data_IF_248804325126
#
_entry.id   IF_248804325126
#
_cell.length_a   1.000
_cell.length_b   1.000
_cell.length_c   1.000
_cell.angle_alpha   90.00
_cell.angle_beta   90.00
_cell.angle_gamma   90.00
#
_symmetry.space_group_name_H-M   'P 1'
#
loop_
_entity.id
_entity.type
_entity.pdbx_description
1 polymer ?
#
# COMPACT_ATOMS: atom_id res chain seq x y z
N UNK A 1 -67.74 6.27 -12.60
CA UNK A 1 -66.90 5.65 -11.62
C UNK A 1 -66.14 5.03 -11.75
N UNK A 2 -64.49 5.48 -11.93
CA UNK A 2 -63.15 4.80 -11.64
C UNK A 2 -61.88 5.61 -11.59
N UNK A 3 -61.59 5.84 -10.39
CA UNK A 3 -60.69 6.78 -9.91
C UNK A 3 -59.44 5.80 -9.77
N UNK A 4 -58.41 5.81 -10.64
CA UNK A 4 -57.48 4.99 -10.45
C UNK A 4 -56.43 5.50 -9.73
N UNK A 5 -56.20 4.28 -8.41
CA UNK A 5 -55.33 4.35 -7.65
C UNK A 5 -53.67 4.55 -7.78
N UNK A 6 -52.96 5.76 -7.64
CA UNK A 6 -51.77 5.80 -8.23
C UNK A 6 -51.02 5.38 -6.35
N UNK A 7 -49.94 4.35 -6.51
CA UNK A 7 -49.37 3.98 -5.42
C UNK A 7 -48.38 5.15 -5.10
N UNK A 8 -48.75 5.44 -3.50
CA UNK A 8 -47.97 6.44 -2.97
C UNK A 8 -46.39 5.76 -2.98
N UNK A 9 -45.44 6.04 -3.41
CA UNK A 9 -44.06 5.94 -2.96
C UNK A 9 -43.86 6.88 -1.91
N UNK A 10 -44.25 6.05 -0.22
CA UNK A 10 -43.24 6.39 1.16
C UNK A 10 -42.04 7.30 0.57
N UNK A 11 -41.65 8.09 0.71
CA UNK A 11 -40.03 8.65 0.74
C UNK A 11 -39.04 7.99 1.89
N UNK A 12 -38.34 6.72 1.87
CA UNK A 12 -37.78 6.39 2.89
C UNK A 12 -36.78 7.60 2.73
N UNK A 13 -36.42 8.58 4.27
CA UNK A 13 -35.83 9.65 4.92
C UNK A 13 -34.58 7.93 4.44
N UNK A 14 -33.48 8.12 4.00
CA UNK A 14 -32.32 8.04 4.28
C UNK A 14 -31.66 9.15 4.42
N UNK A 15 -31.08 9.24 5.97
CA UNK A 15 -30.32 9.81 6.87
C UNK A 15 -29.45 9.95 6.17
N UNK A 16 -28.94 10.24 4.86
CA UNK A 16 -27.97 11.15 4.22
C UNK A 16 -26.82 11.76 5.43
N UNK A 17 -25.91 11.13 5.79
CA UNK A 17 -24.75 11.85 6.52
C UNK A 17 -24.52 12.93 5.84
N UNK A 18 -24.80 14.40 5.99
CA UNK A 18 -23.80 15.84 5.26
C UNK A 18 -22.67 15.79 5.77
N UNK A 19 -22.06 15.39 4.49
CA UNK A 19 -20.80 15.56 4.23
C UNK A 19 -20.61 16.99 4.80
N UNK A 20 -19.49 17.65 5.63
CA UNK A 20 -19.27 18.96 6.18
C UNK A 20 -18.90 19.21 5.34
N UNK A 21 -20.00 20.44 4.79
CA UNK A 21 -19.79 21.58 3.74
C UNK A 21 -18.47 22.71 3.76
N UNK A 22 -18.13 22.35 5.00
CA UNK A 22 -17.18 23.12 5.78
C UNK A 22 -15.79 22.31 5.41
N UNK A 23 -15.58 21.12 5.13
CA UNK A 23 -14.65 20.37 5.08
C UNK A 23 -13.89 20.89 3.53
N UNK A 24 -15.06 20.56 2.69
CA UNK A 24 -15.18 20.72 1.54
C UNK A 24 -14.01 22.04 1.45
N UNK A 25 -14.92 23.36 2.07
CA UNK A 25 -14.19 24.64 1.71
C UNK A 25 -13.02 24.57 2.25
N UNK A 26 -12.20 23.96 3.11
CA UNK A 26 -11.22 24.03 4.28
C UNK A 26 -10.35 23.33 3.13
N UNK A 27 -10.78 22.29 2.12
CA UNK A 27 -10.35 21.38 1.11
C UNK A 27 -9.79 22.38 0.14
N UNK A 28 -10.91 23.29 -0.67
CA UNK A 28 -10.55 24.09 -1.71
C UNK A 28 -9.57 25.22 -1.26
N UNK A 29 -9.55 26.18 -0.14
CA UNK A 29 -9.04 26.70 0.56
C UNK A 29 -7.52 26.50 0.35
N UNK A 30 -7.30 25.55 1.00
CA UNK A 30 -5.99 24.77 0.91
C UNK A 30 -5.20 24.71 -0.01
N UNK A 31 -6.41 24.08 -1.21
CA UNK A 31 -5.89 23.50 -2.36
C UNK A 31 -5.33 24.72 -3.58
N UNK A 32 -6.30 25.65 -3.21
CA UNK A 32 -6.05 27.49 -3.87
C UNK A 32 -4.96 28.03 -3.51
N UNK A 33 -4.57 27.90 -2.11
CA UNK A 33 -3.48 27.87 -1.87
C UNK A 33 -1.92 27.30 -1.69
N UNK A 34 -2.04 26.22 -2.62
CA UNK A 34 -1.18 25.35 -2.54
C UNK A 34 -0.79 25.13 -1.34
N UNK A 35 -0.91 25.05 -0.23
CA UNK A 35 -0.84 24.32 1.17
C UNK A 35 -1.20 22.98 1.42
N UNK A 36 0.32 22.25 1.13
CA UNK A 36 0.61 21.09 1.45
C UNK A 36 0.42 20.69 2.73
N UNK A 37 1.05 21.10 3.51
CA UNK A 37 0.69 21.13 5.26
C UNK A 37 -0.99 20.82 5.41
N UNK A 38 -1.63 21.57 5.02
CA UNK A 38 -3.09 21.27 5.94
C UNK A 38 -3.57 20.30 4.89
N UNK A 39 -3.30 20.54 3.19
CA UNK A 39 -3.88 19.48 3.01
C UNK A 39 -4.17 18.02 3.09
N UNK A 40 -2.73 17.63 3.46
CA UNK A 40 -2.27 16.71 4.46
C UNK A 40 -2.63 16.16 5.64
N UNK A 41 -2.93 17.42 6.56
CA UNK A 41 -3.91 17.38 7.63
C UNK A 41 -5.36 17.06 7.31
N UNK A 42 -6.06 17.15 6.65
CA UNK A 42 -6.93 17.12 5.55
C UNK A 42 -7.14 15.71 5.81
N UNK A 43 -6.35 15.26 4.59
CA UNK A 43 -6.69 14.43 4.24
C UNK A 43 -6.42 12.81 5.22
N UNK A 44 -5.61 13.56 6.30
CA UNK A 44 -5.22 12.31 7.45
C UNK A 44 -6.38 12.36 8.82
N UNK A 45 -6.90 13.46 8.88
CA UNK A 45 -7.97 13.37 9.51
C UNK A 45 -9.56 13.86 9.45
N UNK A 46 -10.36 13.57 10.03
CA UNK A 46 -11.93 13.21 9.70
C UNK A 46 -12.25 12.27 8.87
N UNK A 47 -13.33 12.73 7.93
CA UNK A 47 -13.48 12.18 6.78
C UNK A 47 -12.65 12.06 5.19
N UNK A 48 -11.86 12.49 6.17
CA UNK A 48 -10.29 12.74 4.29
C UNK A 48 -10.41 13.85 3.59
N UNK A 49 -10.09 13.48 2.19
CA UNK A 49 -10.84 14.10 0.97
C UNK A 49 -12.09 14.45 0.62
N UNK A 50 -12.85 13.19 1.49
CA UNK A 50 -13.85 13.34 1.29
C UNK A 50 -14.76 12.65 -0.36
N UNK A 51 -14.55 13.08 -1.61
CA UNK A 51 -14.82 12.72 -2.53
C UNK A 51 -13.91 12.51 -3.48
N UNK A 52 -14.15 11.79 -4.99
CA UNK A 52 -12.94 11.60 -5.58
C UNK A 52 -12.60 12.69 -6.69
N UNK A 53 -14.02 13.93 -6.62
CA UNK A 53 -13.91 15.39 -7.08
C UNK A 53 -12.71 15.88 -6.64
N UNK A 54 -12.45 16.02 -4.82
CA UNK A 54 -11.38 16.68 -4.55
C UNK A 54 -10.00 15.80 -4.70
N UNK A 55 -10.09 14.83 -4.66
CA UNK A 55 -9.12 13.75 -4.99
C UNK A 55 -8.29 13.79 -6.39
N UNK A 56 -9.12 14.35 -7.35
CA UNK A 56 -8.20 14.52 -8.63
C UNK A 56 -7.95 15.56 -8.44
N UNK A 57 -8.21 17.11 -7.37
CA UNK A 57 -7.20 17.82 -7.63
C UNK A 57 -6.36 17.62 -6.37
N UNK A 58 -6.25 17.19 -5.15
CA UNK A 58 -5.64 17.02 -4.10
C UNK A 58 -4.58 16.05 -4.31
N UNK A 59 -5.06 15.07 -4.49
CA UNK A 59 -3.43 13.67 -4.80
C UNK A 59 -2.83 14.11 -5.81
N UNK A 60 -3.17 14.44 -7.10
CA UNK A 60 -1.69 14.98 -8.03
C UNK A 60 -0.76 15.73 -6.96
N UNK A 61 -1.51 17.05 -6.39
CA UNK A 61 -0.64 18.46 -5.50
C UNK A 61 -0.23 17.69 -4.59
N UNK A 62 -0.86 16.82 -3.95
CA UNK A 62 0.31 16.03 -2.52
C UNK A 62 1.43 14.82 -3.12
N UNK A 63 1.06 14.12 -4.31
CA UNK A 63 1.82 13.50 -4.90
C UNK A 63 3.22 14.51 -6.17
N UNK A 64 3.59 15.79 -5.81
CA UNK A 64 3.66 16.65 -6.81
C UNK A 64 4.15 16.19 -8.18
N UNK A 65 2.96 15.57 -8.91
CA UNK A 65 3.13 15.70 -10.09
C UNK A 65 3.25 16.55 -11.44
N UNK A 66 3.48 17.54 -10.72
CA UNK A 66 3.57 18.96 -11.81
C UNK A 66 5.00 19.44 -11.01
N UNK A 67 5.05 20.38 -12.19
CA UNK A 67 4.98 20.25 -13.46
C UNK A 67 5.80 19.14 -14.51
N UNK A 68 4.77 18.85 -15.39
CA UNK A 68 5.02 17.65 -15.92
C UNK A 68 5.85 17.37 -16.84
N UNK A 69 7.16 17.49 -17.25
CA UNK A 69 8.04 17.43 -17.97
C UNK A 69 7.98 16.06 -18.92
N UNK A 70 7.67 15.96 -20.66
CA UNK A 70 7.10 15.34 -21.39
C UNK A 70 8.28 14.53 -21.37
N UNK A 71 8.17 12.74 -21.25
CA UNK A 71 8.90 11.84 -21.26
C UNK A 71 9.84 11.82 -22.24
N UNK A 72 10.29 11.48 -23.20
CA UNK A 72 11.20 11.09 -24.47
C UNK A 72 10.36 9.71 -24.67
N UNK A 73 10.02 9.95 -26.29
CA UNK A 73 8.96 8.96 -26.43
C UNK A 73 10.12 7.61 -27.01
N UNK A 74 11.53 7.68 -26.71
CA UNK A 74 12.40 6.56 -27.55
C UNK A 74 12.13 5.68 -25.93
N UNK A 75 12.09 6.27 -25.12
CA UNK A 75 12.39 5.49 -23.69
C UNK A 75 11.17 4.61 -23.65
N UNK A 76 10.15 5.23 -23.91
CA UNK A 76 8.64 4.03 -23.99
C UNK A 76 9.49 2.51 -25.11
N UNK A 77 9.89 2.62 -25.48
CA UNK A 77 10.63 2.25 -26.84
C UNK A 77 11.08 0.71 -26.32
N UNK A 78 11.44 0.65 -25.60
CA UNK A 78 11.97 -1.22 -24.82
C UNK A 78 11.40 -1.61 -23.83
N UNK A 79 11.25 -2.70 -24.41
CA UNK A 79 10.12 -3.25 -23.19
C UNK A 79 10.45 -3.51 -22.12
N UNK A 80 9.96 -3.94 -21.00
CA UNK A 80 10.53 -3.99 -19.71
C UNK A 80 10.46 -5.08 -19.55
N UNK A 81 11.20 -5.46 -18.73
CA UNK A 81 11.51 -6.92 -18.37
C UNK A 81 10.03 -7.81 -17.59
N UNK A 82 9.35 -6.58 -16.80
CA UNK A 82 8.23 -7.44 -16.28
C UNK A 82 6.91 -7.77 -16.73
N UNK A 83 6.94 -6.85 -18.14
CA UNK A 83 5.76 -6.89 -18.51
C UNK A 83 4.74 -7.80 -19.20
N UNK A 84 5.01 -9.01 -19.01
CA UNK A 84 4.58 -10.57 -19.19
C UNK A 84 3.83 -10.70 -17.69
N UNK A 85 4.07 -10.37 -16.43
CA UNK A 85 3.78 -10.25 -15.49
C UNK A 85 2.51 -9.40 -14.71
N UNK A 86 3.04 -8.46 -14.97
CA UNK A 86 2.10 -7.46 -15.18
C UNK A 86 0.73 -7.52 -16.19
N UNK A 87 0.55 -8.16 -16.73
CA UNK A 87 -0.55 -8.51 -18.12
C UNK A 87 -1.34 -10.07 -17.05
N UNK A 88 -0.40 -10.65 -16.85
CA UNK A 88 -1.16 -11.59 -16.03
C UNK A 88 -1.97 -11.00 -14.71
N UNK A 89 -1.67 -10.35 -13.69
CA UNK A 89 -1.77 -9.45 -12.92
C UNK A 89 -3.00 -8.83 -13.72
N UNK A 90 -3.18 -7.95 -14.51
CA UNK A 90 -4.29 -6.75 -15.30
C UNK A 90 -5.14 -7.98 -15.50
N UNK A 91 -4.89 -8.95 -15.92
CA UNK A 91 -6.32 -9.87 -16.34
C UNK A 91 -7.02 -10.35 -15.06
N UNK A 92 -6.52 -10.44 -13.75
CA UNK A 92 -7.22 -10.65 -12.70
C UNK A 92 -8.12 -9.21 -11.46
N UNK A 93 -7.49 -8.43 -12.25
CA UNK A 93 -8.30 -7.02 -11.56
C UNK A 93 -9.63 -6.60 -11.83
N UNK A 94 -10.38 -5.48 -11.35
CA UNK A 94 -11.04 -5.15 -11.47
C UNK A 94 -12.27 -6.26 -11.20
N UNK A 95 -12.16 -7.08 -9.70
CA UNK A 95 -12.63 -8.28 -9.37
C UNK A 95 -14.28 -7.59 -8.72
N UNK A 96 -13.39 -6.85 -7.65
CA UNK A 96 -14.46 -6.13 -6.25
C UNK A 96 -15.07 -4.96 -7.07
N UNK A 97 -14.78 -3.96 -7.38
CA UNK A 97 -14.69 -2.22 -7.75
C UNK A 97 -14.49 -2.51 -8.98
N UNK A 98 -14.91 -1.33 -9.92
CA UNK A 98 -16.12 -0.92 -9.77
C UNK A 98 -17.21 -1.85 -10.42
N UNK A 99 -18.33 -1.62 -9.54
CA UNK A 99 -19.55 -2.86 -9.68
C UNK A 99 -20.44 -2.69 -10.93
N UNK A 100 -20.76 -3.61 -11.40
CA UNK A 100 -22.04 -4.04 -12.67
C UNK A 100 -21.34 -3.50 -13.80
N UNK A 101 -19.89 -3.94 -13.86
CA UNK A 101 -19.22 -3.68 -15.22
C UNK A 101 -19.77 -4.74 -16.06
N UNK A 102 -19.96 -4.50 -17.60
CA UNK A 102 -20.05 -5.76 -18.20
C UNK A 102 -18.34 -5.99 -18.86
N UNK A 103 -18.23 -7.27 -19.87
CA UNK A 103 -16.93 -7.59 -19.86
C UNK A 103 -15.86 -6.39 -21.11
N UNK A 104 -16.60 -5.63 -21.71
CA UNK A 104 -16.13 -5.60 -22.48
C UNK A 104 -15.34 -4.18 -22.10
N UNK A 105 -15.90 -3.24 -21.21
CA UNK A 105 -15.87 -2.30 -20.36
C UNK A 105 -14.72 -2.48 -19.13
N UNK A 106 -15.24 -4.23 -18.87
CA UNK A 106 -13.99 -4.41 -17.87
C UNK A 106 -12.26 -4.68 -18.79
N UNK A 107 -12.54 -5.08 -20.12
CA UNK A 107 -11.35 -5.23 -20.66
C UNK A 107 -10.55 -3.93 -21.22
N UNK A 108 -11.57 -3.04 -21.12
CA UNK A 108 -11.06 -1.98 -21.62
C UNK A 108 -10.29 -1.05 -20.86
N UNK A 109 -10.96 -0.88 -19.45
CA UNK A 109 -10.13 -0.78 -17.72
C UNK A 109 -8.96 -1.00 -17.61
N UNK A 110 -9.15 -2.87 -18.25
CA UNK A 110 -7.99 -3.41 -18.25
C UNK A 110 -6.63 -2.75 -18.80
N UNK A 111 -7.01 -2.99 -20.05
CA UNK A 111 -5.73 -2.63 -21.31
C UNK A 111 -5.12 -1.56 -20.47
N UNK A 112 -6.52 0.07 -20.04
CA UNK A 112 -5.78 1.10 -19.52
C UNK A 112 -4.76 0.71 -18.30
N UNK A 113 -5.43 -0.16 -16.88
CA UNK A 113 -4.38 -0.52 -16.51
C UNK A 113 -3.01 -1.45 -16.46
N UNK A 114 -2.88 -1.70 -18.13
CA UNK A 114 -1.53 -2.24 -18.40
C UNK A 114 -1.30 -0.92 -18.58
N UNK A 115 -1.45 -0.13 -19.55
CA UNK A 115 -0.88 0.97 -19.90
C UNK A 115 -0.41 2.10 -18.67
N UNK A 116 -0.98 2.55 -17.95
CA UNK A 116 -0.23 3.02 -16.72
C UNK A 116 0.63 2.24 -15.84
N UNK A 117 1.07 0.65 -15.84
CA UNK A 117 2.07 0.28 -15.16
C UNK A 117 3.12 -0.04 -16.06
N UNK A 118 2.83 -0.42 -17.36
CA UNK A 118 3.78 -0.37 -18.43
C UNK A 118 4.43 1.06 -18.49
N UNK A 119 3.64 1.95 -18.63
CA UNK A 119 4.33 3.52 -18.96
C UNK A 119 5.44 4.01 -17.56
N UNK A 120 4.47 2.97 -16.24
CA UNK A 120 5.98 3.59 -15.60
C UNK A 120 7.39 2.48 -15.06
N UNK A 121 6.57 1.36 -15.55
CA UNK A 121 7.67 0.59 -15.54
C UNK A 121 9.05 1.17 -16.66
N UNK A 122 8.73 1.28 -17.94
CA UNK A 122 9.47 1.83 -19.09
C UNK A 122 9.92 3.52 -18.93
N UNK A 123 9.90 3.79 -17.90
CA UNK A 123 10.45 5.30 -17.75
C UNK A 123 11.46 4.97 -16.68
N UNK A 124 10.89 3.82 -16.20
CA UNK A 124 12.30 3.14 -14.63
C UNK A 124 12.41 1.92 -14.46
N UNK A 125 13.25 1.86 -15.74
CA UNK A 125 13.73 0.17 -16.25
C UNK A 125 14.24 -0.49 -15.22
N UNK A 126 14.89 0.07 -13.77
CA UNK A 126 15.41 -0.50 -12.46
C UNK A 126 14.22 -0.65 -11.55
N UNK A 127 13.18 -0.42 -11.79
CA UNK A 127 12.49 -0.65 -10.77
C UNK A 127 11.52 -2.40 -11.30
N UNK A 128 11.61 -3.33 -10.68
CA UNK A 128 11.39 -4.40 -10.53
C UNK A 128 9.68 -4.82 -10.60
N UNK A 129 9.20 -4.71 -10.81
CA UNK A 129 7.48 -5.11 -10.72
C UNK A 129 7.02 -6.21 -9.66
N UNK A 130 6.38 -5.92 -8.40
CA UNK A 130 5.57 -7.19 -7.51
C UNK A 130 4.05 -7.04 -7.88
N UNK A 131 3.94 -8.39 -7.73
CA UNK A 131 2.50 -8.81 -7.97
C UNK A 131 1.69 -8.12 -6.57
N UNK A 132 0.59 -7.43 -7.09
CA UNK A 132 0.03 -6.51 -5.99
C UNK A 132 -0.09 -5.09 -6.55
N UNK A 133 1.17 -4.65 -7.25
CA UNK A 133 1.57 -3.18 -7.30
C UNK A 133 0.10 -2.74 -8.22
N UNK A 134 -0.67 -3.55 -9.24
CA UNK A 134 -1.46 -3.41 -10.22
C UNK A 134 -2.68 -2.97 -9.47
N UNK A 135 -3.00 -3.69 -7.71
CA UNK A 135 -3.86 -2.83 -7.44
C UNK A 135 -3.71 -1.30 -6.70
N UNK A 136 -2.61 -1.00 -6.24
CA UNK A 136 -2.83 0.58 -6.41
C UNK A 136 -2.74 1.41 -7.59
N UNK A 137 -2.30 1.16 -8.92
CA UNK A 137 -2.43 1.45 -9.99
C UNK A 137 -4.17 1.53 -10.54
N UNK A 138 -4.72 0.55 -9.96
CA UNK A 138 -5.98 0.33 -10.37
C UNK A 138 -6.80 1.19 -9.62
N UNK A 139 -6.77 1.64 -8.07
CA UNK A 139 -7.27 2.69 -7.85
C UNK A 139 -7.04 4.16 -8.10
N UNK A 140 -5.70 4.65 -8.33
CA UNK A 140 -5.23 5.83 -8.95
C UNK A 140 -5.85 5.69 -10.67
N UNK A 141 -6.17 4.51 -11.48
CA UNK A 141 -7.10 5.34 -12.46
C UNK A 141 -7.99 5.01 -12.20
N UNK A 142 -8.96 4.47 -11.30
CA UNK A 142 -10.50 4.72 -10.90
C UNK A 142 -10.81 6.19 -10.46
N UNK A 143 -10.06 6.67 -9.13
CA UNK A 143 -9.86 8.20 -8.99
C UNK A 143 -9.67 9.43 -9.81
N UNK A 144 -8.94 9.01 -10.56
CA UNK A 144 -7.94 10.26 -11.16
C UNK A 144 -8.68 10.35 -12.68
N UNK A 145 -8.82 9.01 -12.80
CA UNK A 145 -10.30 8.84 -14.24
C UNK A 145 -9.53 9.16 -16.11
N UNK A 146 -7.79 9.04 -15.76
CA UNK A 146 -7.08 8.92 -17.13
C UNK A 146 -5.88 8.48 -16.71
N UNK A 147 -5.41 8.19 -17.44
CA UNK A 147 -4.05 7.52 -17.71
C UNK A 147 -2.94 8.14 -17.30
N UNK A 148 -2.80 9.38 -17.82
CA UNK A 148 -1.72 10.50 -17.56
C UNK A 148 -1.54 10.89 -15.95
N UNK A 149 -2.44 11.02 -15.45
CA UNK A 149 -2.54 11.26 -14.02
C UNK A 149 -2.28 10.32 -13.07
N UNK A 150 -2.49 9.16 -13.73
CA UNK A 150 -2.40 8.02 -12.92
C UNK A 150 -1.00 7.42 -13.00
N UNK A 151 -0.55 7.33 -14.72
CA UNK A 151 0.92 7.66 -14.54
C UNK A 151 1.85 8.02 -13.48
N UNK A 152 1.60 9.42 -13.32
CA UNK A 152 2.37 10.08 -12.54
C UNK A 152 2.33 9.85 -11.07
N UNK A 153 0.98 9.54 -10.60
CA UNK A 153 0.54 9.77 -9.72
C UNK A 153 1.38 8.19 -9.20
N UNK A 154 1.62 6.83 -9.75
CA UNK A 154 1.99 5.96 -9.59
C UNK A 154 3.43 5.88 -9.89
N UNK A 155 4.20 6.29 -10.69
CA UNK A 155 5.40 6.67 -10.90
C UNK A 155 6.18 7.26 -9.42
N UNK A 156 5.43 8.06 -8.54
CA UNK A 156 5.83 9.27 -7.68
C UNK A 156 5.59 8.34 -6.27
N UNK A 157 4.59 7.14 -6.37
CA UNK A 157 4.26 6.24 -4.83
C UNK A 157 5.10 5.47 -5.34
N UNK A 158 5.52 4.61 -6.53
CA UNK A 158 6.51 3.44 -6.92
C UNK A 158 8.04 3.99 -6.23
N UNK A 159 8.13 5.15 -6.75
CA UNK A 159 9.86 6.10 -6.71
C UNK A 159 10.07 6.05 -5.02
N UNK A 160 9.22 6.68 -4.25
CA UNK A 160 9.20 7.78 -2.78
C UNK A 160 8.51 7.29 -1.99
N UNK A 161 7.46 6.25 -2.54
CA UNK A 161 7.09 5.96 -1.07
C UNK A 161 6.55 4.18 -0.70
N UNK A 162 6.88 3.56 -2.33
CA UNK A 162 6.80 1.43 -2.17
C UNK A 162 8.09 1.39 -2.56
N UNK A 163 8.93 2.19 -3.00
CA UNK A 163 10.40 1.78 -3.73
C UNK A 163 11.39 0.39 -2.80
N UNK A 164 10.72 0.38 -1.94
CA UNK A 164 11.77 -0.77 -1.21
C UNK A 164 11.01 -1.97 -1.42
N UNK A 165 9.78 -1.84 -1.64
CA UNK A 165 8.76 -3.01 -2.20
C UNK A 165 9.40 -3.20 -4.16
N UNK A 166 9.58 -2.49 -4.67
CA UNK A 166 9.80 -2.48 -5.76
C UNK A 166 11.47 -2.45 -6.40
N UNK A 167 12.48 -2.67 -5.13
CA UNK A 167 13.83 -3.62 -5.85
C UNK A 167 13.75 -4.64 -6.66
N UNK A 168 15.11 -5.35 -6.85
CA UNK A 168 15.22 -7.07 -7.01
C UNK A 168 14.96 -7.45 -6.19
N UNK A 169 14.35 -7.68 -5.32
CA UNK A 169 13.97 -8.56 -4.11
C UNK A 169 12.78 -7.67 -2.77
N UNK A 170 12.19 -8.68 -2.35
CA UNK A 170 11.28 -7.89 -1.74
C UNK A 170 11.78 -7.89 -0.31
N UNK A 171 13.15 -8.18 -0.11
CA UNK A 171 14.08 -8.39 1.31
C UNK A 171 13.88 -7.30 2.37
N UNK A 172 14.36 -5.91 1.54
CA UNK A 172 13.81 -4.56 2.36
C UNK A 172 12.60 -4.88 2.85
N UNK A 173 11.43 -4.95 2.43
CA UNK A 173 9.79 -4.48 2.65
C UNK A 173 10.18 -5.36 3.80
N UNK A 174 10.57 -6.77 3.57
CA UNK A 174 10.04 -7.51 4.30
C UNK A 174 11.54 -7.48 5.92
N UNK A 175 11.88 -6.42 5.88
CA UNK A 175 12.69 -6.46 7.18
C UNK A 175 11.82 -5.13 7.43
N UNK A 176 11.74 -4.18 7.01
CA UNK A 176 10.68 -3.30 7.56
C UNK A 176 9.39 -4.39 8.11
N UNK A 177 8.59 -5.08 8.03
CA UNK A 177 7.97 -5.85 8.52
C UNK A 177 8.34 -6.33 9.74
N UNK A 178 9.47 -6.08 10.29
CA UNK A 178 10.10 -6.92 11.43
C UNK A 178 9.78 -5.57 12.85
N UNK A 179 9.86 -4.70 11.77
CA UNK A 179 9.10 -3.53 13.13
C UNK A 179 8.02 -3.34 13.98
N UNK A 180 6.86 -4.42 12.97
CA UNK A 180 5.76 -4.70 13.46
C UNK A 180 5.98 -5.35 14.78
N UNK A 181 6.84 -6.37 14.83
CA UNK A 181 6.36 -6.86 16.46
C UNK A 181 7.25 -6.07 17.77
N UNK A 182 8.02 -5.22 17.03
CA UNK A 182 8.71 -4.48 17.93
C UNK A 182 7.71 -3.35 18.38
N UNK A 183 6.69 -2.90 17.69
CA UNK A 183 5.69 -2.06 17.61
C UNK A 183 4.74 -2.36 18.53
N UNK A 184 4.26 -4.41 18.23
CA UNK A 184 3.55 -4.68 19.11
C UNK A 184 3.86 -4.96 20.59
N UNK A 185 4.81 -5.38 20.47
CA UNK A 185 5.62 -5.76 21.83
C UNK A 185 5.62 -4.32 22.71
N UNK A 186 5.60 -3.38 22.14
CA UNK A 186 5.76 -1.77 22.73
C UNK A 186 4.15 -1.50 23.66
N UNK A 187 3.46 -1.78 22.77
CA UNK A 187 1.71 -1.50 23.35
C UNK A 187 0.87 -2.53 23.80
N UNK A 188 1.30 -3.88 23.12
CA UNK A 188 0.83 -4.88 23.79
C UNK A 188 1.07 -6.26 23.85
N UNK A 189 2.26 -6.43 25.35
CA UNK A 189 3.20 -7.30 25.45
C UNK A 189 2.64 -8.94 25.30
N UNK A 190 1.70 -8.67 25.49
CA UNK A 190 0.46 -9.92 25.96
C UNK A 190 0.18 -10.84 24.38
N UNK A 191 -0.18 -9.75 23.39
CA UNK A 191 -0.18 -9.90 22.08
C UNK A 191 0.86 -10.28 21.33
N UNK A 192 2.30 -9.86 21.56
CA UNK A 192 3.93 -9.97 21.23
C UNK A 192 4.48 -11.60 21.91
N UNK A 193 4.06 -11.95 23.18
CA UNK A 193 4.40 -12.95 23.85
C UNK A 193 3.61 -14.27 22.67
N UNK A 194 2.18 -13.97 22.60
CA UNK A 194 1.11 -14.89 22.02
C UNK A 194 2.00 -15.13 20.71
N UNK A 195 2.26 -13.90 19.80
CA UNK A 195 2.94 -14.34 18.53
C UNK A 195 4.31 -15.18 18.47
N UNK A 196 5.15 -14.60 19.46
CA UNK A 196 6.28 -15.55 19.74
C UNK A 196 6.19 -16.48 20.08
N UNK A 197 5.14 -17.18 20.83
CA UNK A 197 5.30 -18.34 21.21
C UNK A 197 4.55 -19.50 20.21
N UNK A 198 3.87 -18.51 18.92
CA UNK A 198 3.40 -19.04 18.03
C UNK A 198 3.71 -19.70 16.60
N UNK A 199 5.05 -18.92 16.97
CA UNK A 199 5.96 -18.57 15.60
C UNK A 199 5.40 -18.20 14.78
N UNK A 200 4.79 -17.27 14.89
CA UNK A 200 4.26 -16.18 13.59
C UNK A 200 4.70 -14.83 13.14
N UNK A 201 5.30 -15.51 11.98
CA UNK A 201 6.31 -13.84 11.59
C UNK A 201 5.79 -12.90 10.83
N UNK A 202 5.71 -11.74 11.02
CA UNK A 202 4.93 -10.47 10.15
C UNK A 202 4.54 -10.40 8.86
N UNK A 203 4.97 -11.78 8.31
CA UNK A 203 5.04 -11.53 7.32
C UNK A 203 3.41 -11.56 6.73
N UNK A 204 2.25 -12.33 7.60
CA UNK A 204 1.02 -12.16 7.33
C UNK A 204 0.22 -10.64 6.66
N UNK A 205 0.66 -9.99 6.72
CA UNK A 205 0.26 -8.43 6.14
C UNK A 205 0.81 -7.98 5.81
N UNK A 206 2.14 -8.78 5.15
CA UNK A 206 3.04 -8.28 3.65
C UNK A 206 1.88 -7.43 2.29
N UNK A 207 0.67 -7.99 2.08
CA UNK A 207 -0.34 -7.60 1.06
C UNK A 207 -0.68 -6.30 1.67
N UNK A 208 -0.87 -5.96 3.16
CA UNK A 208 -1.37 -4.59 3.58
C UNK A 208 -0.88 -3.44 3.38
N UNK A 209 0.96 -3.56 3.42
CA UNK A 209 1.38 -2.78 3.34
C UNK A 209 1.66 -2.56 1.70
N UNK A 210 2.23 -3.51 1.21
CA UNK A 210 3.10 -3.43 -0.50
C UNK A 210 1.38 -2.98 -1.10
N UNK A 211 0.03 -2.84 -1.00
CA UNK A 211 -1.21 -2.71 -1.83
C UNK A 211 -1.90 -1.57 -1.03
N UNK A 212 -1.38 -1.44 -0.33
CA UNK A 212 -1.86 -0.16 0.84
C UNK A 212 -3.52 -0.79 1.09
N UNK A 213 -3.58 -1.95 1.78
CA UNK A 213 -4.81 -2.61 1.97
C UNK A 213 -6.09 -2.88 0.74
N UNK A 214 -5.98 -2.17 -0.82
CA UNK A 214 -6.19 -2.21 -1.64
C UNK A 214 -6.63 -4.13 -2.34
N UNK A 215 -5.78 -4.46 -2.17
CA UNK A 215 -6.34 -6.28 -2.22
C UNK A 215 -6.99 -6.72 -0.98
N UNK A 216 -7.02 -6.71 -0.19
CA UNK A 216 -7.82 -6.89 0.79
C UNK A 216 -8.86 -6.12 1.58
N UNK A 217 -9.21 -5.18 0.91
CA UNK A 217 -10.48 -4.32 1.36
C UNK A 217 -11.37 -4.44 0.33
N UNK A 218 -12.44 -4.68 0.12
CA UNK A 218 -13.13 -5.07 -0.59
C UNK A 218 -14.55 -3.79 -1.24
N UNK A 219 -14.32 -3.15 -0.41
CA UNK A 219 -15.19 -1.35 -0.19
C UNK A 219 -14.55 -0.15 -1.04
N UNK A 220 -14.70 0.42 -2.58
CA UNK A 220 -13.80 1.23 -2.79
C UNK A 220 -13.97 2.65 -2.22
N UNK A 221 -15.19 2.80 -1.28
CA UNK A 221 -15.05 4.01 -0.36
C UNK A 221 -14.02 3.77 0.95
N UNK A 222 -13.42 2.78 1.29
CA UNK A 222 -12.66 2.61 2.28
C UNK A 222 -11.01 2.73 1.97
N UNK A 223 -10.86 1.94 0.82
CA UNK A 223 -9.76 2.10 -0.33
C UNK A 223 -9.59 3.25 -0.47
N UNK A 224 -10.67 4.42 -0.85
CA UNK A 224 -9.95 5.41 -1.44
C UNK A 224 -9.65 6.18 -0.33
N UNK A 225 -10.41 6.51 0.59
CA UNK A 225 -10.25 7.01 2.62
C UNK A 225 -8.56 6.72 3.07
N UNK A 226 -8.32 5.45 2.61
CA UNK A 226 -7.14 4.81 2.79
C UNK A 226 -6.00 5.46 2.03
N UNK A 227 -6.15 5.53 0.97
CA UNK A 227 -4.83 6.57 -0.39
C UNK A 227 -4.99 7.94 0.15
N UNK A 228 -6.20 8.43 0.71
CA UNK A 228 -5.81 9.91 1.42
C UNK A 228 -5.23 9.62 2.87
N UNK A 229 -5.14 8.69 3.53
CA UNK A 229 -3.91 8.58 4.61
C UNK A 229 -2.92 8.24 4.11
N UNK A 230 -2.57 7.31 3.29
CA UNK A 230 -1.18 6.85 2.46
C UNK A 230 -0.26 7.92 1.84
N UNK A 231 -0.76 8.40 0.66
CA UNK A 231 -0.62 9.68 0.06
C UNK A 231 -0.01 10.74 0.95
N UNK A 232 -0.79 10.97 2.10
CA UNK A 232 -0.32 11.99 3.00
C UNK A 232 0.34 11.95 3.90
N UNK A 233 1.03 10.60 4.52
CA UNK A 233 1.70 10.20 5.60
C UNK A 233 2.90 9.67 4.89
N UNK A 234 4.05 9.71 6.45
CA UNK A 234 5.44 8.60 6.25
C UNK A 234 4.97 7.38 5.22
N UNK A 235 5.88 6.86 4.44
CA UNK A 235 5.66 5.11 4.36
C UNK A 235 6.03 4.23 5.49
N UNK A 236 6.33 4.26 6.21
CA UNK A 236 6.02 3.61 7.36
C UNK A 236 5.12 3.14 8.29
N UNK A 237 4.48 4.39 7.89
CA UNK A 237 2.77 4.79 8.43
C UNK A 237 2.05 3.19 8.19
N UNK A 238 2.09 2.95 6.69
CA UNK A 238 1.62 1.32 6.36
C UNK A 238 1.86 0.44 7.63
N UNK A 239 3.05 0.09 8.50
CA UNK A 239 3.72 -0.57 9.55
C UNK A 239 2.87 -0.26 10.38
N UNK A 240 2.91 0.57 11.25
CA UNK A 240 2.19 0.94 12.12
C UNK A 240 0.48 1.27 12.45
N UNK A 241 -0.24 1.21 10.49
CA UNK A 241 -1.41 0.72 10.87
C UNK A 241 -1.82 -0.82 10.92
N UNK A 242 -0.84 -1.47 9.74
CA UNK A 242 -0.67 -3.25 10.28
C UNK A 242 -0.75 -3.69 11.78
N UNK A 243 0.08 -2.65 12.46
CA UNK A 243 0.37 -3.34 14.32
C UNK A 243 -0.80 -2.44 14.34
N UNK A 244 -1.37 -1.52 14.47
CA UNK A 244 -2.73 -1.17 15.18
C UNK A 244 -4.10 -2.42 14.56
N UNK A 245 -4.16 -2.95 13.69
CA UNK A 245 -4.64 -3.54 13.04
C UNK A 245 -5.05 -4.97 14.17
N UNK A 246 -3.74 -5.19 14.40
CA UNK A 246 -3.18 -6.81 15.18
C UNK A 246 -3.81 -6.28 16.36
N UNK A 247 -3.50 -5.17 16.59
CA UNK A 247 -3.64 -4.80 18.74
C UNK A 247 -5.19 -4.53 18.96
N UNK A 248 -5.80 -4.30 17.85
CA UNK A 248 -7.68 -3.94 17.79
C UNK A 248 -8.20 -5.41 17.47
N UNK A 249 -7.48 -6.53 17.59
CA UNK A 249 -8.50 -7.70 17.66
C UNK A 249 -7.18 -8.43 19.22
N UNK A 250 -7.26 -7.94 19.45
CA UNK A 250 -6.60 -8.69 21.05
C UNK A 250 -7.68 -10.03 21.74
N UNK A 251 -8.75 -9.17 21.87
CA UNK A 251 -9.08 -10.46 22.38
C UNK A 251 -9.81 -11.89 21.22
N UNK A 252 -10.16 -11.75 19.96
CA UNK A 252 -9.93 -12.52 18.91
C UNK A 252 -8.83 -13.24 18.99
N UNK A 253 -7.99 -12.70 19.11
CA UNK A 253 -6.46 -13.27 18.79
C UNK A 253 -5.47 -13.82 19.83
N UNK A 254 -6.27 -13.78 21.08
CA UNK A 254 -5.40 -14.67 22.33
C UNK A 254 -6.72 -15.54 22.49
N UNK A 255 -7.87 -15.88 22.12
CA UNK A 255 -8.07 -16.76 22.03
C UNK A 255 -8.74 -18.13 21.17
N UNK A 256 -7.42 -17.85 20.13
CA UNK A 256 -7.03 -18.61 19.43
C UNK A 256 -6.36 -19.83 19.80
N UNK A 257 -6.35 -21.10 18.92
CA UNK A 257 -5.03 -21.94 19.66
C UNK A 257 -4.04 -21.32 18.81
N UNK A 258 -2.66 -21.50 19.99
CA UNK A 258 -1.37 -20.87 19.81
C UNK A 258 -0.42 -21.59 19.06
N UNK A 259 -1.21 -21.64 17.46
CA UNK A 259 -0.48 -22.35 16.25
C UNK A 259 -0.28 -21.29 15.57
N UNK A 260 0.42 -21.70 15.04
CA UNK A 260 1.58 -20.68 13.76
C UNK A 260 0.47 -20.70 12.48
N UNK A 261 0.39 -21.83 12.42
CA UNK A 261 -0.98 -21.44 10.83
C UNK A 261 -1.83 -21.32 10.89
N UNK A 262 -2.49 -21.16 12.10
CA UNK A 262 -4.04 -20.86 12.88
C UNK A 262 -3.53 -19.44 12.58
N UNK A 263 -2.67 -18.66 13.27
CA UNK A 263 -2.44 -17.57 14.16
C UNK A 263 -2.05 -16.54 12.45
N UNK A 264 -1.42 -17.02 12.08
CA UNK A 264 -1.15 -17.00 10.38
C UNK A 264 -2.46 -16.64 9.33
N UNK A 265 -3.58 -17.56 9.21
CA UNK A 265 -4.05 -17.31 8.72
C UNK A 265 -5.50 -16.68 8.98
N UNK A 266 -5.67 -16.60 10.55
CA UNK A 266 -6.66 -15.73 11.20
C UNK A 266 -6.15 -14.07 10.69
N UNK A 267 -4.62 -14.05 10.77
CA UNK A 267 -4.23 -12.57 10.75
C UNK A 267 -3.83 -12.16 9.40
N UNK A 268 -3.44 -12.61 8.30
CA UNK A 268 -3.36 -12.19 6.31
C UNK A 268 -5.30 -11.88 6.38
N UNK A 269 -6.42 -12.17 7.27
CA UNK A 269 -7.37 -11.41 6.67
C UNK A 269 -7.66 -9.87 7.40
N UNK A 270 -7.57 -8.85 6.35
CA UNK A 270 -8.04 -7.59 7.02
C UNK A 270 -9.72 -7.75 7.11
N UNK A 271 -9.89 -7.12 8.52
CA UNK A 271 -11.43 -6.56 9.13
C UNK A 271 -11.87 -6.13 8.36
N UNK A 272 -13.00 -6.61 7.57
CA UNK A 272 -13.48 -5.81 6.39
C UNK A 272 -14.78 -4.74 7.42
N UNK A 273 -15.02 -5.07 8.29
CA UNK A 273 -16.19 -4.14 9.35
C UNK A 273 -15.35 -3.26 10.14
N UNK A 274 -14.09 -2.84 10.23
CA UNK A 274 -13.18 -1.48 10.78
C UNK A 274 -13.63 -0.17 10.43
N UNK A 275 -14.00 0.54 11.36
CA UNK A 275 -14.23 1.69 11.32
C UNK A 275 -12.80 2.23 10.82
N UNK A 276 -12.54 2.99 9.48
CA UNK A 276 -11.26 3.13 8.71
C UNK A 276 -10.92 4.77 9.44
N UNK A 277 -11.76 5.65 9.90
CA UNK A 277 -11.29 6.82 10.45
C UNK A 277 -11.17 6.68 11.50
N UNK A 278 -11.47 5.73 12.68
CA UNK A 278 -11.47 5.65 13.66
C UNK A 278 -9.89 4.63 13.87
N UNK A 279 -9.60 4.02 12.99
CA UNK A 279 -8.16 3.21 13.14
C UNK A 279 -7.59 4.37 12.14
N UNK A 280 -7.30 5.18 11.15
CA UNK A 280 -6.11 5.87 11.22
C UNK A 280 -6.09 6.93 12.13
N UNK A 281 -7.31 7.24 12.99
CA UNK A 281 -6.82 8.55 14.19
C UNK A 281 -5.76 7.04 15.40
N UNK A 282 -6.21 6.16 15.58
CA UNK A 282 -5.29 5.33 16.67
C UNK A 282 -3.86 5.25 15.85
N UNK A 283 -3.82 4.96 14.47
CA UNK A 283 -2.81 4.92 13.73
C UNK A 283 -1.69 5.84 13.87
N UNK A 284 -2.28 7.32 13.94
CA UNK A 284 -2.01 8.20 13.56
C UNK A 284 -1.14 8.47 15.25
N UNK A 285 -1.85 8.68 16.67
CA UNK A 285 -1.89 8.53 17.65
C UNK A 285 -0.36 7.72 18.31
N UNK A 286 -0.48 6.73 17.61
CA UNK A 286 0.71 5.86 17.67
C UNK A 286 2.01 6.09 17.02
N UNK A 287 2.08 6.37 15.56
CA UNK A 287 3.25 7.25 14.98
C UNK A 287 3.98 8.45 15.96
N UNK A 288 2.73 9.24 16.38
CA UNK A 288 3.35 10.51 16.90
C UNK A 288 3.92 9.83 18.37
N UNK A 289 3.38 9.43 18.58
CA UNK A 289 3.71 8.72 19.88
C UNK A 289 5.28 8.78 20.05
N UNK A 290 5.59 7.67 19.04
CA UNK A 290 7.02 7.67 18.95
C UNK A 290 7.43 7.81 18.15
N UNK A 291 7.08 8.44 17.12
CA UNK A 291 8.20 9.69 16.65
C UNK A 291 8.78 10.83 17.89
N UNK A 292 7.31 11.16 18.66
CA UNK A 292 7.71 12.21 19.64
C UNK A 292 8.92 11.38 20.63
N UNK A 293 8.95 10.22 21.00
CA UNK A 293 9.48 9.55 21.75
C UNK A 293 9.61 8.23 21.76
N UNK A 294 10.85 7.82 20.67
CA UNK A 294 11.36 6.75 20.32
C UNK A 294 11.86 6.48 21.14
N UNK A 295 11.73 4.88 21.70
CA UNK A 295 12.56 4.55 22.79
C UNK A 295 13.47 3.58 21.87
N UNK A 296 14.59 3.18 22.75
CA UNK A 296 16.17 2.50 22.18
C UNK A 296 15.62 1.43 21.10
N UNK A 297 14.95 0.27 21.93
CA UNK A 297 14.31 -0.75 21.17
C UNK A 297 13.99 -0.66 19.75
N UNK A 298 13.23 0.51 19.71
CA UNK A 298 12.42 1.25 18.31
C UNK A 298 13.60 1.36 17.49
N UNK A 299 14.35 2.48 17.78
CA UNK A 299 15.18 3.06 17.18
C UNK A 299 16.32 2.12 16.53
N UNK A 300 16.61 1.12 17.30
CA UNK A 300 17.31 -0.14 16.75
C UNK A 300 17.01 -1.00 15.90
N UNK A 301 15.89 -1.33 16.35
CA UNK A 301 15.16 -1.76 15.18
C UNK A 301 14.88 -1.40 13.85
N UNK A 302 14.56 -0.24 14.18
CA UNK A 302 14.72 0.74 12.60
C UNK A 302 15.89 0.78 11.71
N UNK A 303 17.11 0.55 12.81
CA UNK A 303 18.45 1.13 12.24
C UNK A 303 18.55 -0.89 11.73
N UNK A 304 18.16 -1.26 12.32
CA UNK A 304 18.44 -2.96 11.74
C UNK A 304 17.22 -3.26 10.54
N UNK A 305 16.54 -2.62 10.20
CA UNK A 305 15.38 -3.14 9.61
C UNK A 305 15.72 -2.07 8.00
N UNK A 306 16.23 -0.99 7.99
CA UNK A 306 16.02 0.38 7.29
C UNK A 306 17.40 0.35 6.21
N UNK A 307 17.60 0.25 5.26
CA UNK A 307 18.88 0.80 4.79
C UNK A 307 18.79 1.95 4.82
N UNK A 308 20.09 2.82 4.38
CA UNK A 308 19.95 4.43 4.59
C UNK A 308 19.60 4.94 3.26
N UNK A 309 19.38 3.77 1.81
CA UNK A 309 18.84 4.39 0.67
C UNK A 309 17.35 4.03 0.75
N UNK A 310 16.49 3.56 1.88
CA UNK A 310 14.92 3.00 2.56
C UNK A 310 14.26 4.52 1.78
N UNK A 311 13.01 4.52 1.25
CA UNK A 311 12.50 5.52 1.14
C UNK A 311 11.75 6.02 2.07
N UNK A 312 11.59 5.21 3.33
CA UNK A 312 11.45 5.51 4.55
C UNK A 312 12.52 6.68 5.55
N UNK A 313 13.86 6.24 5.23
CA UNK A 313 14.65 7.09 5.69
C UNK A 313 14.85 8.42 4.70
N UNK A 314 14.45 8.53 3.95
CA UNK A 314 14.99 9.71 2.48
C UNK A 314 13.51 10.49 2.74
N UNK A 315 12.50 10.14 3.22
CA UNK A 315 11.21 10.94 3.13
C UNK A 315 11.09 12.69 3.54
N UNK A 316 11.92 12.17 4.89
CA UNK A 316 11.80 14.00 5.71
C UNK A 316 13.26 14.62 4.78
N UNK A 317 14.06 13.97 4.33
CA UNK A 317 15.25 14.68 3.78
C UNK A 317 15.13 15.14 2.51
N UNK A 318 13.90 14.28 1.62
CA UNK A 318 13.74 14.78 0.25
C UNK A 318 12.39 14.68 -0.41
N UNK A 319 11.34 13.94 -0.03
CA UNK A 319 10.11 14.40 -0.40
C UNK A 319 9.13 15.26 0.86
N UNK A 320 9.72 15.16 1.76
CA UNK A 320 8.84 16.46 2.80
C UNK A 320 9.44 18.01 2.37
N UNK A 321 10.75 18.01 2.02
CA UNK A 321 10.95 19.30 1.66
C UNK A 321 10.84 20.10 0.30
N UNK A 322 9.89 19.05 -0.73
CA UNK A 322 9.91 19.51 -2.32
C UNK A 322 8.86 20.25 -2.12
N UNK A 323 9.17 21.42 -2.94
CA UNK A 323 7.99 22.81 -3.15
C UNK A 323 7.03 22.15 -4.37
N UNK A 324 5.87 22.72 -4.26
CA UNK A 324 5.06 22.46 -4.78
C UNK A 324 5.27 22.57 -6.56
N UNK A 325 6.29 23.96 -6.69
CA UNK A 325 6.93 23.56 -8.33
C UNK A 325 8.13 23.81 -8.48
N UNK A 326 8.77 23.01 -7.64
CA UNK A 326 9.45 21.95 -7.81
C UNK A 326 10.28 20.79 -8.47
N UNK A 327 10.57 21.02 -9.90
CA UNK A 327 10.79 19.38 -10.60
C UNK A 327 11.56 18.35 -9.41
N UNK A 328 10.48 16.79 -9.87
CA UNK A 328 11.28 15.95 -9.27
C UNK A 328 12.76 15.59 -10.06
N UNK A 329 13.78 15.30 -8.93
CA UNK A 329 15.07 15.00 -9.72
C UNK A 329 14.89 12.97 -9.32
N UNK A 330 14.05 12.46 -10.37
CA UNK A 330 14.49 11.25 -10.75
C UNK A 330 15.59 10.67 -10.66
N UNK A 331 16.79 11.25 -11.07
CA UNK A 331 18.31 10.99 -11.83
C UNK A 331 19.25 10.65 -10.32
N UNK A 332 18.70 11.05 -8.93
CA UNK A 332 18.97 10.52 -7.81
C UNK A 332 18.10 9.72 -7.30
N UNK A 333 17.34 9.15 -7.75
CA UNK A 333 16.90 7.87 -7.09
C UNK A 333 17.28 6.79 -7.99
N UNK A 334 17.61 7.22 -9.57
CA UNK A 334 17.90 5.73 -10.30
C UNK A 334 19.66 5.71 -10.07
N UNK A 335 20.35 6.97 -9.48
CA UNK A 335 21.31 5.91 -8.66
C UNK A 335 21.38 5.26 -8.05
N UNK A 336 20.41 5.50 -6.75
CA UNK A 336 19.73 4.86 -5.58
C UNK A 336 19.36 2.96 -6.27
N UNK A 337 18.81 2.77 -7.05
CA UNK A 337 18.37 1.45 -7.93
C UNK A 337 19.76 1.13 -9.15
N UNK A 338 20.54 1.40 -9.13
CA UNK A 338 21.71 1.20 -10.13
C UNK A 338 22.15 0.71 -9.40
N UNK A 339 22.64 0.57 -7.47
CA UNK A 339 23.51 0.13 -6.73
C UNK A 339 23.29 -1.29 -6.53
N UNK A 340 24.08 -1.98 -6.59
CA UNK A 340 23.46 -3.45 -6.42
C UNK A 340 23.41 -3.48 -4.46
N UNK A 341 22.22 -3.91 -4.07
CA UNK A 341 22.38 -4.53 -2.75
C UNK A 341 23.35 -4.91 -2.28
N UNK A 342 24.27 -5.51 -3.07
CA UNK A 342 25.11 -6.12 -2.19
C UNK A 342 26.62 -5.64 -1.76
N UNK A 343 26.31 -3.89 -2.29
CA UNK A 343 27.36 -3.23 -2.30
C UNK A 343 27.34 -2.17 -0.79
N UNK A 344 25.77 -2.33 0.02
CA UNK A 344 25.72 -1.67 1.20
C UNK A 344 26.09 -2.28 2.14
N UNK A 345 26.74 -3.82 2.05
CA UNK A 345 26.96 -4.15 3.10
C UNK A 345 28.55 -4.40 3.63
N UNK A 346 29.19 -3.96 3.03
CA UNK A 346 30.98 -3.84 3.02
C UNK A 346 31.00 -2.49 4.43
N UNK A 347 30.17 -2.08 4.71
CA UNK A 347 30.38 -0.92 5.70
C UNK A 347 30.33 -1.16 7.14
N UNK A 348 28.97 -1.89 7.23
CA UNK A 348 28.60 -2.03 8.95
C UNK A 348 29.58 -3.63 9.14
N UNK A 349 30.06 -4.24 8.54
CA UNK A 349 30.92 -5.68 8.84
C UNK A 349 32.47 -5.12 9.33
N UNK A 350 32.72 -4.39 10.27
CA UNK A 350 33.76 -4.10 11.17
C UNK A 350 33.95 -4.28 12.17
N UNK A 351 32.47 -3.72 12.99
CA UNK A 351 32.17 -4.18 14.86
C UNK A 351 30.96 -4.70 14.93
N UNK A 352 30.74 -6.18 15.18
CA UNK A 352 29.94 -6.94 15.79
C UNK A 352 30.14 -8.36 15.73
N UNK A 353 30.49 -8.89 17.05
CA UNK A 353 30.56 -10.21 17.08
C UNK A 353 29.62 -11.46 16.41
N UNK A 354 30.77 -12.61 16.49
CA UNK A 354 30.09 -13.75 15.23
C UNK A 354 28.36 -13.82 15.66
N UNK A 355 27.44 -14.19 14.48
CA UNK A 355 26.59 -14.65 15.14
C UNK A 355 26.06 -16.07 14.85
N UNK A 356 25.06 -16.63 15.53
CA UNK A 356 24.69 -17.91 16.35
C UNK A 356 24.29 -18.58 14.94
N UNK A 357 24.84 -19.70 14.35
CA UNK A 357 24.78 -20.58 12.95
C UNK A 357 23.49 -20.97 13.12
N UNK A 358 22.46 -21.01 14.13
CA UNK A 358 21.47 -21.25 13.78
C UNK A 358 20.19 -20.50 13.00
N UNK A 359 20.62 -18.99 13.12
CA UNK A 359 19.51 -18.15 12.62
C UNK A 359 19.63 -17.61 11.53
N UNK A 360 20.63 -17.95 10.90
CA UNK A 360 20.70 -18.13 9.40
C UNK A 360 20.06 -19.18 8.73
N UNK A 361 20.31 -20.27 8.95
CA UNK A 361 19.73 -21.69 8.61
C UNK A 361 17.77 -21.26 8.54
N UNK A 362 17.49 -20.34 10.17
CA UNK A 362 16.06 -20.11 9.44
C UNK A 362 15.88 -18.93 9.10
N UNK A 363 16.06 -17.93 8.37
CA UNK A 363 15.99 -17.40 7.67
C UNK A 363 15.88 -18.15 6.42
N UNK A 364 17.05 -18.42 5.97
CA UNK A 364 16.97 -19.00 4.89
C UNK A 364 15.97 -19.93 4.16
N UNK A 365 15.40 -21.25 5.73
CA UNK A 365 14.53 -22.41 5.60
C UNK A 365 13.00 -21.61 5.45
N UNK A 366 12.92 -20.28 6.07
CA UNK A 366 11.55 -19.17 6.13
C UNK A 366 11.44 -18.76 4.65
N UNK A 367 12.66 -17.94 4.16
CA UNK A 367 12.76 -17.56 2.52
C UNK A 367 12.19 -19.10 1.55
N UNK A 368 12.48 -20.21 1.97
CA UNK A 368 12.02 -21.39 0.81
C UNK A 368 11.08 -21.56 1.02
N UNK A 369 10.39 -21.50 2.79
CA UNK A 369 8.98 -21.50 3.08
C UNK A 369 7.94 -21.07 2.11
N UNK A 370 8.35 -19.29 1.76
CA UNK A 370 7.58 -17.92 1.66
C UNK A 370 7.25 -18.12 0.03
N UNK A 371 8.87 -18.94 -0.95
CA UNK A 371 8.94 -19.19 -1.94
C UNK A 371 7.94 -20.60 -2.26
N UNK A 372 8.14 -21.40 -1.78
CA UNK A 372 6.99 -22.65 -1.72
C UNK A 372 5.67 -22.72 -1.42
N UNK A 373 5.06 -21.29 -0.30
CA UNK A 373 4.10 -20.95 -0.48
C UNK A 373 3.42 -19.97 -1.46
N UNK A 374 4.14 -19.35 -1.88
CA UNK A 374 3.96 -18.48 -3.01
C UNK A 374 3.50 -19.56 -4.65
N UNK A 375 4.67 -20.82 -4.54
CA UNK A 375 4.20 -21.91 -5.75
C UNK A 375 3.08 -22.77 -5.62
N UNK A 376 2.57 -22.72 -4.09
CA UNK A 376 1.81 -24.02 -4.20
C UNK A 376 0.45 -23.04 -3.94
N UNK A 377 0.52 -21.93 -3.80
CA UNK A 377 -0.57 -20.71 -3.93
C UNK A 377 -1.30 -20.66 -5.38
N UNK A 378 0.09 -20.54 -6.67
CA UNK A 378 0.07 -20.18 -7.75
C UNK A 378 -0.41 -21.95 -8.26
N UNK A 379 -0.18 -23.00 -8.06
CA UNK A 379 -0.09 -24.48 -8.35
C UNK A 379 -1.92 -24.46 -8.15
N UNK A 380 -2.43 -24.31 -7.18
CA UNK A 380 -3.49 -24.00 -6.58
C UNK A 380 -4.55 -23.45 -7.15
N UNK A 381 -4.36 -22.18 -7.78
CA UNK A 381 -4.99 -21.25 -8.73
C UNK A 381 -4.98 -21.57 -10.53
N UNK A 382 -3.98 -22.44 -10.73
CA UNK A 382 -4.05 -23.02 -11.80
C UNK A 382 -4.71 -24.35 -12.00
N UNK A 383 -4.51 -25.13 -10.57
CA UNK A 383 -5.52 -26.30 -10.88
C UNK A 383 -6.89 -25.84 -10.64
N UNK A 384 -7.77 -24.76 -9.98
CA UNK A 384 -9.12 -24.07 -10.20
C UNK A 384 -9.50 -23.61 -11.14
N UNK A 385 -8.62 -23.08 -11.82
CA UNK A 385 -8.45 -23.29 -13.58
C UNK A 385 -9.25 -23.79 -14.98
N UNK A 386 -7.94 -25.17 -14.50
CA UNK A 386 -8.77 -26.07 -15.08
C UNK A 386 -9.69 -26.98 -14.59
N UNK A 387 -9.98 -26.82 -13.37
CA UNK A 387 -11.02 -27.73 -13.28
C UNK A 387 -12.51 -26.86 -14.34
N UNK A 388 -12.31 -25.40 -13.68
CA UNK A 388 -13.60 -25.05 -14.21
C UNK A 388 -13.70 -24.31 -15.85
N UNK A 389 -12.43 -24.80 -16.52
CA UNK A 389 -12.55 -25.01 -17.99
C UNK A 389 -12.75 -25.90 -18.36
N UNK A 390 -13.26 -26.57 -18.01
CA UNK A 390 -13.69 -28.56 -18.41
C UNK A 390 -15.01 -28.58 -18.58
N UNK A 391 -15.78 -27.36 -18.07
CA UNK A 391 -17.19 -27.92 -17.58
C UNK A 391 -17.76 -26.86 -19.16
N UNK A 392 -17.10 -26.39 -19.88
CA UNK A 392 -17.61 -25.90 -20.63
C UNK A 392 -17.08 -25.94 -22.60
N UNK A 393 -17.43 -27.74 -22.78
CA UNK A 393 -17.05 -27.63 -23.89
C UNK A 393 -17.94 -29.03 -24.06
#
# INVERSE_FOLDING_TARGET
MSRKNKPNLRRRNVSSKKVPQERINQINEAFMKKNIPELRKLATTGPGLVNDGLRRLCWPLLLHCEPYEPYDKKDLQEEHKDERQVLLDVDRSFVYYPKGLNNATKKHMQSELKDVIVGILRRHPKLAYYQGFHDICSVLLLVLGNKESAIKAGENIAIFLLRDAMLDSLEPIMKQLTLLNTLIRLEDPAIADFLEKSNTLPYFCLSWVITWCSHDVRDLSKVVRLFDFFISSDPLISIYLSARIVISRHKELLALECDGAIVHTFLSKFPQYIDIDELISKTIQLYNKYRKFCPLVLKKAINEALDETSCAILYEQHWLKLKVDEPINYLAVDKILSSPYSAKKSMQIKNSEKPNMLNKKRVVMVLISATLFYWLFNKILISFYERNHKINY
#
